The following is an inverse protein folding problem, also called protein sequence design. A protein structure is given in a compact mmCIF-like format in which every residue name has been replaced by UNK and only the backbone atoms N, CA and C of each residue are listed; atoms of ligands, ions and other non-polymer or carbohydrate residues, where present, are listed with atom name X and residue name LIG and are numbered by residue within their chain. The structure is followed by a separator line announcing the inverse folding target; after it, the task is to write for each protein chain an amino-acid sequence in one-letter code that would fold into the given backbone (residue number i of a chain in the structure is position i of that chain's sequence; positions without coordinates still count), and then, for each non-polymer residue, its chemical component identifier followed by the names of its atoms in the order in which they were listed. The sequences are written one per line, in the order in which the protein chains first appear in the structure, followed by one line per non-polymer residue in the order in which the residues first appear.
data_IF_830792356104
#
_entry.id   IF_830792356104
#
_cell.length_a   1.000
_cell.length_b   1.000
_cell.length_c   1.000
_cell.angle_alpha   90.00
_cell.angle_beta   90.00
_cell.angle_gamma   90.00
#
_symmetry.space_group_name_H-M   'P 1'
#
loop_
_entity.id
_entity.type
_entity.pdbx_description
1 polymer ?
#
# COMPACT_ATOMS: atom_id res chain seq x y z
N UNK A 1 -31.63 -18.21 1.23
CA UNK A 1 -32.53 -17.70 -0.10
C UNK A 1 -34.13 -17.84 0.36
N UNK A 2 -34.72 -17.63 1.04
CA UNK A 2 -36.44 -16.96 0.84
C UNK A 2 -36.39 -15.86 2.47
N UNK A 3 -36.42 -14.45 1.72
CA UNK A 3 -37.25 -13.68 2.07
C UNK A 3 -36.80 -12.50 1.35
N UNK A 4 -36.42 -12.25 -0.50
CA UNK A 4 -37.02 -11.59 -1.42
C UNK A 4 -38.41 -11.22 -1.33
N UNK A 5 -38.98 -11.45 -0.69
CA UNK A 5 -40.17 -10.83 -1.00
C UNK A 5 -40.65 -8.69 -0.75
N UNK A 6 -39.98 -8.66 -1.48
CA UNK A 6 -40.53 -7.56 -2.61
C UNK A 6 -40.20 -6.23 -1.97
N UNK A 7 -39.88 -5.51 -1.27
CA UNK A 7 -39.74 -3.99 -0.34
C UNK A 7 -39.83 -3.46 -1.76
N UNK A 8 -41.49 -2.92 -1.86
CA UNK A 8 -41.92 -1.72 -2.52
C UNK A 8 -41.60 -0.53 -2.35
N UNK A 9 -40.41 -0.41 -2.10
CA UNK A 9 -39.98 1.07 -1.50
C UNK A 9 -39.36 1.69 -2.53
N UNK A 10 -39.76 1.83 -2.98
CA UNK A 10 -39.43 3.40 -4.29
C UNK A 10 -38.01 4.11 -3.67
N UNK A 11 -37.29 4.76 -4.65
CA UNK A 11 -36.65 3.73 -5.61
C UNK A 11 -35.86 2.91 -4.92
N UNK A 12 -36.29 1.52 -6.57
CA UNK A 12 -35.46 0.30 -5.83
C UNK A 12 -34.12 -0.10 -6.01
N UNK A 13 -33.45 1.16 -6.66
CA UNK A 13 -31.95 0.89 -6.61
C UNK A 13 -31.20 1.57 -5.41
N UNK A 14 -31.76 2.11 -4.94
CA UNK A 14 -31.93 2.89 -3.46
C UNK A 14 -31.47 1.82 -2.33
N UNK A 15 -33.16 1.10 -2.43
CA UNK A 15 -33.43 -0.52 -1.39
C UNK A 15 -33.27 -1.34 -1.78
N UNK A 16 -31.97 -2.10 -0.88
CA UNK A 16 -31.95 -3.19 -0.70
C UNK A 16 -31.76 -4.12 0.33
N UNK A 17 -32.54 -5.30 0.74
CA UNK A 17 -32.29 -5.67 1.30
C UNK A 17 -31.37 -6.33 2.38
N UNK A 18 -31.34 -6.69 3.68
CA UNK A 18 -30.27 -6.60 4.51
C UNK A 18 -31.10 -6.67 6.21
N UNK A 19 -30.19 -7.73 6.41
CA UNK A 19 -30.57 -8.43 7.87
C UNK A 19 -30.63 -7.11 8.84
N UNK A 20 -31.28 -7.24 9.87
CA UNK A 20 -31.28 -6.55 10.99
C UNK A 20 -29.87 -6.54 11.90
N UNK A 21 -29.27 -7.45 12.02
CA UNK A 21 -28.25 -8.33 12.47
C UNK A 21 -27.21 -7.40 11.74
N UNK A 22 -27.07 -7.26 10.43
CA UNK A 22 -26.08 -6.81 9.98
C UNK A 22 -26.24 -5.10 9.73
N UNK A 23 -27.42 -4.67 9.65
CA UNK A 23 -27.42 -3.41 9.95
C UNK A 23 -27.23 -2.91 11.16
N UNK A 24 -27.77 -3.31 12.45
CA UNK A 24 -27.54 -3.10 13.62
C UNK A 24 -25.58 -2.61 13.49
N UNK A 25 -25.09 -4.18 13.40
CA UNK A 25 -23.39 -3.96 13.01
C UNK A 25 -22.73 -2.60 12.32
N UNK A 26 -23.52 -2.24 11.38
CA UNK A 26 -22.99 -1.34 10.35
C UNK A 26 -23.11 -0.12 11.05
N UNK A 27 -24.36 0.56 11.75
CA UNK A 27 -24.87 1.19 12.94
C UNK A 27 -23.51 1.76 13.90
N UNK A 28 -23.24 0.56 14.82
CA UNK A 28 -22.16 0.56 15.75
C UNK A 28 -20.62 0.55 14.65
N UNK A 29 -20.04 0.03 14.30
CA UNK A 29 -19.21 0.64 13.18
C UNK A 29 -19.23 1.83 12.87
N UNK A 30 -20.52 2.20 11.90
CA UNK A 30 -20.43 3.89 11.35
C UNK A 30 -20.01 5.22 12.22
N UNK A 31 -20.62 4.38 13.63
CA UNK A 31 -20.87 5.55 15.04
C UNK A 31 -19.12 5.47 15.49
N UNK A 32 -18.27 4.13 15.74
CA UNK A 32 -17.03 4.46 15.63
C UNK A 32 -16.14 5.03 15.11
N UNK A 33 -16.78 5.22 13.74
CA UNK A 33 -16.02 5.67 12.78
C UNK A 33 -16.49 7.26 12.45
N UNK A 34 -17.01 7.34 12.48
CA UNK A 34 -17.52 9.22 13.09
C UNK A 34 -17.22 9.42 14.34
N UNK A 35 -16.98 8.97 15.32
CA UNK A 35 -15.76 9.32 16.63
C UNK A 35 -14.25 9.47 15.95
N UNK A 36 -14.07 8.67 15.17
CA UNK A 36 -12.75 8.71 15.14
C UNK A 36 -12.17 9.93 14.28
N UNK A 37 -13.02 9.83 13.11
CA UNK A 37 -13.11 11.34 12.43
C UNK A 37 -13.04 12.84 13.02
N UNK A 38 -14.23 13.00 14.08
CA UNK A 38 -14.01 13.84 14.72
C UNK A 38 -13.11 14.13 15.63
N UNK A 39 -12.19 13.13 16.42
CA UNK A 39 -11.34 12.83 16.93
C UNK A 39 -10.24 13.43 16.41
N UNK A 40 -10.10 13.74 14.62
CA UNK A 40 -8.81 13.29 13.74
C UNK A 40 -9.07 15.25 13.51
N UNK A 41 -10.24 15.30 13.29
CA UNK A 41 -10.70 16.84 13.17
C UNK A 41 -10.42 17.97 14.42
N UNK A 42 -10.43 17.53 15.65
CA UNK A 42 -10.16 17.84 16.96
C UNK A 42 -8.28 18.06 17.24
N UNK A 43 -8.15 17.27 17.22
CA UNK A 43 -6.68 16.91 17.08
C UNK A 43 -6.08 17.56 15.79
N UNK A 44 -6.03 17.87 15.31
CA UNK A 44 -5.23 18.60 13.94
C UNK A 44 -5.71 19.63 13.65
N UNK A 45 -4.49 20.68 14.19
CA UNK A 45 -4.98 22.53 14.04
C UNK A 45 -4.63 22.59 12.82
N UNK A 46 -5.69 22.00 11.83
CA UNK A 46 -6.38 22.71 10.69
C UNK A 46 -7.10 21.74 10.25
N UNK A 47 -8.43 22.02 10.24
CA UNK A 47 -9.75 21.10 10.42
C UNK A 47 -10.24 21.00 8.92
N UNK A 48 -10.04 22.21 8.15
CA UNK A 48 -10.10 22.71 6.49
C UNK A 48 -9.83 21.32 5.89
N UNK A 49 -8.21 21.36 6.13
CA UNK A 49 -7.66 20.54 5.25
C UNK A 49 -7.55 19.16 5.88
N UNK A 50 -8.73 19.14 6.58
CA UNK A 50 -8.68 17.27 6.76
C UNK A 50 -10.45 17.40 6.24
N UNK A 51 -11.29 17.65 6.45
CA UNK A 51 -12.28 17.76 5.94
C UNK A 51 -11.99 17.41 4.74
N UNK A 52 -11.56 18.44 3.60
CA UNK A 52 -11.56 18.34 2.10
C UNK A 52 -10.23 17.05 1.37
N UNK A 53 -10.00 16.59 2.68
CA UNK A 53 -9.08 15.24 2.45
C UNK A 53 -10.14 13.98 1.70
N UNK A 54 -9.16 13.34 0.36
CA UNK A 54 -10.02 12.45 -0.31
C UNK A 54 -10.42 11.12 0.41
N UNK A 55 -9.60 10.66 2.20
CA UNK A 55 -10.04 10.25 2.99
C UNK A 55 -11.39 10.46 3.59
N UNK A 56 -11.46 11.54 3.76
CA UNK A 56 -12.54 12.37 4.33
C UNK A 56 -13.86 12.43 3.92
N UNK A 57 -13.24 12.38 2.29
CA UNK A 57 -15.08 12.17 1.22
C UNK A 57 -15.42 10.89 1.83
N UNK A 58 -14.58 9.54 1.23
CA UNK A 58 -14.77 8.50 1.12
C UNK A 58 -15.31 8.21 3.03
N UNK A 59 -14.82 8.69 3.98
CA UNK A 59 -15.56 7.86 5.55
C UNK A 59 -16.62 8.52 5.51
N UNK A 60 -16.97 9.66 5.09
CA UNK A 60 -18.34 10.81 5.08
C UNK A 60 -19.32 10.26 4.16
N UNK A 61 -18.84 9.78 2.90
CA UNK A 61 -19.91 9.13 1.73
C UNK A 61 -20.29 7.96 2.39
N UNK A 62 -19.40 7.18 3.15
CA UNK A 62 -20.08 5.68 3.39
C UNK A 62 -20.20 5.71 4.98
N UNK A 63 -20.02 6.73 5.81
CA UNK A 63 -20.77 6.84 7.16
C UNK A 63 -21.89 7.80 7.40
N UNK A 64 -22.18 9.19 6.67
CA UNK A 64 -23.46 9.51 7.00
C UNK A 64 -24.93 9.38 6.47
N UNK A 65 -24.42 8.62 4.94
CA UNK A 65 -25.72 7.52 4.84
C UNK A 65 -26.38 6.82 5.83
N UNK A 66 -25.51 6.08 5.97
CA UNK A 66 -25.96 4.92 6.96
C UNK A 66 -26.30 5.31 8.54
N UNK A 67 -25.76 6.19 9.24
CA UNK A 67 -25.92 7.38 10.62
C UNK A 67 -27.15 7.59 10.01
N UNK A 68 -27.65 8.67 9.04
CA UNK A 68 -29.40 8.43 8.24
C UNK A 68 -30.51 7.53 8.25
N UNK A 69 -29.60 6.52 8.28
CA UNK A 69 -30.40 5.23 7.91
C UNK A 69 -31.42 5.19 9.70
N UNK A 70 -30.93 5.27 10.43
CA UNK A 70 -32.07 5.21 11.57
C UNK A 70 -33.19 6.64 11.77
N UNK A 71 -32.94 7.47 11.09
CA UNK A 71 -34.35 8.31 11.11
C UNK A 71 -35.59 8.15 10.03
N UNK A 72 -34.42 7.08 9.40
CA UNK A 72 -35.48 7.07 7.75
C UNK A 72 -36.70 5.65 7.90
N UNK A 73 -38.06 6.24 7.93
CA UNK A 73 -38.45 4.45 8.20
C UNK A 73 -38.10 3.83 6.85
N UNK A 74 -37.83 2.40 7.44
CA UNK A 74 -37.59 1.28 6.06
C UNK A 74 -36.09 1.77 6.15
N UNK A 75 -34.81 2.76 6.75
CA UNK A 75 -33.62 2.52 6.28
C UNK A 75 -32.94 1.48 6.64
N UNK A 76 -33.10 0.79 7.65
CA UNK A 76 -32.39 -0.75 7.01
C UNK A 76 -31.96 -1.03 5.69
N UNK A 77 -33.07 -0.92 4.78
CA UNK A 77 -32.68 -1.26 3.59
C UNK A 77 -31.62 -0.05 2.59
N UNK A 78 -31.74 0.61 3.16
CA UNK A 78 -30.30 1.91 2.27
C UNK A 78 -29.18 0.99 2.06
N UNK A 79 -29.37 1.17 0.51
CA UNK A 79 -28.06 1.00 0.41
C UNK A 79 -26.36 1.95 0.68
N UNK A 80 -25.82 1.61 0.26
CA UNK A 80 -24.28 2.37 1.08
C UNK A 80 -23.59 1.71 0.46
N UNK A 81 -22.40 2.12 -0.45
CA UNK A 81 -21.40 1.87 -0.87
C UNK A 81 -20.14 1.54 -0.07
N UNK A 82 -20.47 0.37 0.65
CA UNK A 82 -19.71 0.27 2.25
C UNK A 82 -18.50 -0.13 1.70
N UNK A 83 -18.32 -1.30 0.70
CA UNK A 83 -17.03 -1.61 -0.21
C UNK A 83 -15.64 -0.52 -0.38
N UNK A 84 -16.63 0.89 -0.95
CA UNK A 84 -15.34 2.07 -1.21
C UNK A 84 -14.11 1.95 0.02
N UNK A 85 -15.27 1.93 1.39
CA UNK A 85 -14.52 1.51 2.50
C UNK A 85 -13.27 0.71 2.79
N UNK A 86 -12.93 0.11 2.12
CA UNK A 86 -11.28 -0.73 1.76
C UNK A 86 -10.59 -0.10 1.24
N UNK A 87 -10.79 1.29 0.66
CA UNK A 87 -9.66 2.69 0.40
C UNK A 87 -9.28 2.87 1.91
N UNK A 88 -9.96 3.30 2.58
CA UNK A 88 -9.91 3.75 3.80
C UNK A 88 -8.47 3.14 4.77
N UNK A 89 -9.45 1.38 4.41
CA UNK A 89 -8.35 0.50 5.46
C UNK A 89 -6.74 0.50 4.74
N UNK A 90 -6.95 0.58 3.50
CA UNK A 90 -5.43 0.34 2.99
C UNK A 90 -4.75 1.75 3.24
N UNK A 91 -4.99 3.12 3.50
CA UNK A 91 -4.53 4.13 3.85
C UNK A 91 -4.24 4.13 5.26
N UNK A 92 -4.74 2.75 6.59
CA UNK A 92 -4.57 3.05 7.87
C UNK A 92 -3.39 1.53 8.22
N UNK A 93 -3.75 1.16 6.77
CA UNK A 93 -2.08 0.04 7.04
C UNK A 93 -0.99 0.93 6.78
N UNK A 94 -1.10 1.53 5.79
CA UNK A 94 0.16 2.41 5.47
C UNK A 94 0.16 3.17 6.97
N UNK A 95 -0.53 3.89 7.61
CA UNK A 95 -0.20 4.47 9.18
C UNK A 95 0.27 3.87 10.13
N UNK A 96 0.00 2.22 10.50
CA UNK A 96 -0.02 1.47 11.23
C UNK A 96 1.61 1.04 10.79
N UNK A 97 1.82 1.09 9.59
CA UNK A 97 3.68 -0.13 9.44
C UNK A 97 4.14 1.55 9.53
N UNK A 98 4.21 2.54 9.43
CA UNK A 98 4.59 4.36 9.86
C UNK A 98 4.86 3.93 11.01
N UNK A 99 3.70 4.20 11.83
CA UNK A 99 4.29 4.22 13.41
C UNK A 99 4.67 2.93 14.23
N UNK A 100 4.62 1.66 13.60
CA UNK A 100 5.51 0.54 14.10
C UNK A 100 6.78 1.21 14.11
N UNK A 101 7.28 1.25 12.57
CA UNK A 101 8.42 1.92 12.54
C UNK A 101 9.11 2.61 13.09
N UNK A 102 8.02 3.65 13.88
CA UNK A 102 8.56 5.33 14.22
C UNK A 102 8.63 4.78 16.00
N UNK A 103 7.35 3.83 16.35
CA UNK A 103 7.68 3.04 17.65
C UNK A 103 8.52 2.34 18.40
N UNK A 104 8.99 1.16 17.13
CA UNK A 104 9.83 0.30 17.25
C UNK A 104 11.26 0.49 16.82
N UNK A 105 11.39 1.29 18.23
CA UNK A 105 13.27 1.44 18.53
C UNK A 105 13.24 0.32 18.76
N UNK A 106 13.31 -0.69 18.49
CA UNK A 106 13.84 -2.39 18.36
C UNK A 106 15.15 -1.95 17.21
N UNK A 107 16.37 -2.12 17.98
CA UNK A 107 17.33 -2.20 16.92
C UNK A 107 17.65 -3.18 15.50
N UNK A 108 16.51 -3.20 15.36
CA UNK A 108 15.71 -4.40 14.18
C UNK A 108 15.06 -3.48 12.94
N UNK A 109 15.56 -2.86 11.42
CA UNK A 109 14.83 -2.40 10.66
C UNK A 109 14.01 -3.09 9.95
N UNK A 110 12.82 -2.26 9.86
CA UNK A 110 11.58 -3.26 9.26
C UNK A 110 12.12 -3.62 7.68
N UNK A 111 12.02 -4.86 7.18
CA UNK A 111 12.11 -4.94 6.20
C UNK A 111 11.59 -4.10 4.54
N UNK A 112 12.53 -3.18 4.08
CA UNK A 112 11.31 -2.23 3.36
C UNK A 112 10.86 -2.52 2.37
N UNK A 113 11.38 -3.89 1.87
CA UNK A 113 10.75 -4.95 0.99
C UNK A 113 9.15 -5.55 1.43
N UNK A 114 9.30 -6.11 2.66
CA UNK A 114 8.31 -6.44 2.91
C UNK A 114 7.18 -5.27 3.15
N UNK A 115 7.70 -4.16 3.79
CA UNK A 115 6.18 -3.10 3.71
C UNK A 115 5.91 -2.79 2.78
N UNK A 116 6.47 -2.90 1.44
CA UNK A 116 6.48 -2.26 -0.32
C UNK A 116 5.55 -3.52 -0.85
N UNK A 117 5.47 -5.26 -0.56
CA UNK A 117 4.35 -6.35 -0.88
C UNK A 117 3.59 -6.04 -0.33
N UNK A 118 3.61 -5.69 1.35
CA UNK A 118 2.25 -5.58 2.08
C UNK A 118 1.05 -4.67 0.46
N UNK A 119 1.95 -3.35 1.11
CA UNK A 119 0.92 -2.33 0.56
C UNK A 119 0.94 -2.70 -1.28
N UNK A 120 0.87 -3.81 -2.06
CA UNK A 120 1.37 -3.81 -3.12
C UNK A 120 0.25 -4.47 -2.71
N UNK A 121 0.06 -5.91 -2.13
CA UNK A 121 -1.09 -6.89 -1.92
C UNK A 121 -2.17 -6.26 -1.59
N UNK A 122 -1.99 -5.22 -0.69
CA UNK A 122 -3.14 -4.53 -0.33
C UNK A 122 -4.17 -3.35 -1.24
N UNK A 123 -3.26 -3.07 -2.09
CA UNK A 123 -3.71 -2.43 -3.20
C UNK A 123 -4.65 -3.10 -4.31
N UNK A 124 -4.26 -4.80 -4.52
CA UNK A 124 -4.68 -5.65 -5.06
C UNK A 124 -6.00 -5.92 -5.34
N UNK A 125 -5.89 -6.26 -3.72
CA UNK A 125 -7.10 -6.69 -2.88
C UNK A 125 -8.27 -5.85 -3.14
N UNK A 126 -7.81 -4.25 -2.33
CA UNK A 126 -8.55 -3.50 -2.31
C UNK A 126 -9.55 -3.00 -4.26
N UNK A 127 -8.64 -3.14 -4.86
CA UNK A 127 -9.03 -3.09 -6.74
C UNK A 127 -9.96 -4.43 -6.76
N UNK A 128 -9.53 -5.43 -6.51
CA UNK A 128 -10.26 -6.80 -6.50
C UNK A 128 -11.95 -6.41 -5.92
N UNK A 129 -12.00 -6.27 -4.77
CA UNK A 129 -12.98 -6.02 -3.97
C UNK A 129 -14.15 -4.64 -4.10
N UNK A 130 -13.33 -3.99 -4.80
CA UNK A 130 -14.45 -2.59 -5.09
C UNK A 130 -14.88 -2.98 -6.52
N UNK A 131 -13.98 -3.62 -7.26
CA UNK A 131 -14.56 -3.64 -8.67
C UNK A 131 -15.50 -4.88 -8.99
N UNK A 132 -15.30 -6.11 -8.19
CA UNK A 132 -16.74 -7.29 -7.94
C UNK A 132 -17.31 -6.45 -7.34
N UNK A 133 -17.73 -5.51 -5.81
CA UNK A 133 -18.95 -5.24 -5.38
C UNK A 133 -19.37 -3.86 -6.42
N UNK A 134 -18.75 -3.31 -7.08
CA UNK A 134 -19.67 -1.99 -8.26
C UNK A 134 -19.86 -2.81 -9.16
N UNK A 135 -19.11 -3.75 -10.05
CA UNK A 135 -19.92 -4.95 -11.37
C UNK A 135 -21.10 -5.72 -10.70
N UNK A 136 -20.82 -5.74 -9.72
CA UNK A 136 -22.22 -6.94 -8.80
C UNK A 136 -23.53 -5.92 -8.76
N UNK A 137 -23.26 -4.79 -8.12
CA UNK A 137 -24.35 -3.96 -7.65
C UNK A 137 -24.94 -3.65 -8.71
N UNK A 138 -23.93 -3.17 -10.05
CA UNK A 138 -24.58 -2.56 -11.52
C UNK A 138 -25.76 -3.74 -12.21
N UNK A 139 -24.89 -4.84 -12.04
CA UNK A 139 -25.20 -5.56 -12.66
C UNK A 139 -26.77 -6.15 -12.23
N UNK A 140 -26.59 -6.60 -10.88
CA UNK A 140 -27.84 -7.13 -10.42
C UNK A 140 -29.01 -6.19 -10.56
N UNK A 141 -28.87 -4.85 -10.58
CA UNK A 141 -29.65 -4.22 -9.94
C UNK A 141 -30.36 -3.56 -11.10
N UNK A 142 -29.55 -3.10 -12.36
CA UNK A 142 -29.70 -2.76 -13.93
C UNK A 142 -29.69 -3.38 -14.96
N UNK A 143 -29.19 -4.98 -14.59
CA UNK A 143 -29.19 -6.17 -15.81
C UNK A 143 -30.01 -6.73 -15.74
N UNK A 144 -30.08 -7.38 -17.06
CA UNK A 144 -30.88 -8.92 -16.94
C UNK A 144 -29.96 -10.11 -16.57
N UNK A 145 -28.75 -10.32 -16.37
CA UNK A 145 -28.51 -11.06 -15.98
C UNK A 145 -27.77 -11.93 -14.76
N UNK A 146 -28.45 -12.78 -14.11
CA UNK A 146 -28.32 -12.87 -12.92
C UNK A 146 -26.31 -13.47 -12.61
N UNK A 147 -25.30 -12.80 -12.62
CA UNK A 147 -24.16 -12.93 -12.34
C UNK A 147 -23.97 -12.98 -10.87
N UNK A 148 -22.83 -14.46 -10.47
CA UNK A 148 -22.43 -14.55 -9.33
C UNK A 148 -21.47 -13.87 -8.56
N UNK A 149 -21.33 -13.75 -7.34
CA UNK A 149 -20.29 -13.38 -6.88
C UNK A 149 -18.41 -13.63 -7.38
N UNK A 150 -18.88 -15.16 -7.27
CA UNK A 150 -17.83 -15.83 -8.27
C UNK A 150 -17.59 -14.75 -9.79
N UNK A 151 -18.73 -14.78 -10.24
CA UNK A 151 -18.76 -14.53 -11.90
C UNK A 151 -17.84 -13.12 -11.73
N UNK A 152 -18.77 -12.28 -10.86
CA UNK A 152 -17.93 -10.87 -11.44
C UNK A 152 -16.78 -10.62 -10.48
N UNK A 153 -16.49 -11.67 -9.81
CA UNK A 153 -14.75 -11.64 -9.14
C UNK A 153 -13.72 -12.03 -10.51
N UNK A 154 -14.20 -13.34 -10.99
CA UNK A 154 -13.61 -13.91 -12.51
C UNK A 154 -13.35 -12.55 -13.43
N UNK A 155 -14.58 -12.09 -14.16
CA UNK A 155 -14.38 -10.69 -14.69
C UNK A 155 -13.49 -9.59 -14.23
N UNK A 156 -13.50 -9.33 -12.76
CA UNK A 156 -12.33 -8.44 -12.38
C UNK A 156 -11.34 -8.73 -12.20
N UNK A 157 -10.88 -10.11 -12.05
CA UNK A 157 -9.64 -10.46 -12.06
C UNK A 157 -9.11 -10.49 -13.61
N UNK A 158 -9.55 -10.89 -14.20
CA UNK A 158 -9.34 -11.17 -16.01
C UNK A 158 -8.94 -10.15 -16.19
N UNK A 159 -9.77 -8.87 -16.26
CA UNK A 159 -9.72 -7.67 -16.25
C UNK A 159 -8.53 -6.68 -15.89
N UNK A 160 -8.00 -6.96 -14.51
CA UNK A 160 -6.95 -6.61 -13.74
C UNK A 160 -5.81 -7.07 -14.38
N UNK A 161 -5.84 -8.66 -14.56
CA UNK A 161 -4.55 -9.29 -15.13
C UNK A 161 -4.61 -9.10 -16.80
N UNK A 162 -5.07 -8.01 -17.69
CA UNK A 162 -5.20 -7.68 -19.00
C UNK A 162 -5.44 -8.94 -20.23
N UNK A 163 -5.87 -9.82 -19.35
CA UNK A 163 -6.24 -10.97 -19.86
C UNK A 163 -7.53 -10.74 -21.16
N UNK A 164 -8.56 -10.55 -20.64
CA UNK A 164 -9.83 -9.81 -21.18
C UNK A 164 -10.28 -10.88 -22.28
N UNK A 165 -10.62 -12.43 -21.70
CA UNK A 165 -11.13 -13.33 -22.16
C UNK A 165 -12.71 -13.00 -23.27
N UNK A 166 -13.73 -12.03 -22.59
CA UNK A 166 -14.63 -11.97 -23.09
C UNK A 166 -15.71 -12.61 -23.34
N UNK A 167 -15.50 -13.48 -22.38
CA UNK A 167 -17.12 -14.21 -21.93
C UNK A 167 -17.63 -14.30 -20.75
N UNK A 168 -17.64 -13.04 -20.40
CA UNK A 168 -18.76 -12.26 -19.00
C UNK A 168 -18.06 -10.87 -19.52
N UNK A 169 -19.24 -9.61 -19.64
CA UNK A 169 -19.22 -8.51 -20.16
C UNK A 169 -19.73 -7.88 -19.57
N UNK A 170 -19.52 -6.48 -19.42
CA UNK A 170 -20.71 -5.43 -18.81
C UNK A 170 -21.78 -5.07 -19.18
N UNK A 171 -23.37 -5.46 -19.30
CA UNK A 171 -23.79 -5.47 -19.68
C UNK A 171 -24.68 -4.08 -19.95
N UNK A 172 -24.63 -3.44 -18.46
CA UNK A 172 -25.09 -2.05 -17.94
C UNK A 172 -24.47 -1.31 -18.47
N UNK A 173 -24.73 0.24 -18.74
CA UNK A 173 -24.33 1.86 -18.95
C UNK A 173 -23.30 1.77 -17.44
N UNK A 174 -23.39 1.53 -16.45
CA UNK A 174 -23.17 1.70 -15.11
C UNK A 174 -22.12 0.64 -14.91
N UNK A 175 -22.26 -0.45 -15.40
CA UNK A 175 -21.44 -1.54 -15.03
C UNK A 175 -20.09 -1.19 -15.97
N UNK A 176 -20.18 -0.55 -17.57
CA UNK A 176 -19.39 -0.34 -18.23
C UNK A 176 -18.35 0.95 -17.62
N UNK A 177 -19.01 2.26 -16.94
CA UNK A 177 -18.50 2.80 -16.25
C UNK A 177 -17.57 2.63 -15.32
N UNK A 178 -18.29 1.85 -14.07
CA UNK A 178 -16.92 1.40 -13.27
C UNK A 178 -15.73 0.13 -14.15
N UNK A 179 -15.83 -0.26 -15.22
CA UNK A 179 -15.45 -0.95 -15.37
C UNK A 179 -14.22 -0.44 -16.34
N UNK A 180 -14.25 0.94 -16.49
CA UNK A 180 -13.60 1.77 -17.67
C UNK A 180 -12.83 2.25 -16.24
N UNK A 181 -13.58 3.06 -15.14
CA UNK A 181 -12.77 3.74 -14.17
C UNK A 181 -11.71 2.68 -13.74
N UNK A 182 -12.43 1.23 -13.50
CA UNK A 182 -11.07 0.68 -12.61
C UNK A 182 -9.91 0.38 -13.17
N UNK A 183 -9.87 0.14 -15.00
CA UNK A 183 -8.92 -0.34 -15.86
C UNK A 183 -8.27 1.07 -15.67
N UNK A 184 -8.66 2.61 -15.88
CA UNK A 184 -7.88 3.72 -15.47
C UNK A 184 -6.82 3.40 -14.44
N UNK A 185 -7.61 3.65 -13.24
CA UNK A 185 -7.31 3.26 -11.74
C UNK A 185 -5.98 2.07 -11.64
N UNK A 186 -6.40 0.74 -12.38
CA UNK A 186 -5.32 0.12 -11.98
C UNK A 186 -4.07 0.39 -12.99
N UNK A 187 -4.20 0.20 -14.04
CA UNK A 187 -3.22 0.90 -14.90
C UNK A 187 -2.16 2.07 -14.77
N UNK A 188 -2.95 3.09 -13.92
CA UNK A 188 -2.71 4.07 -12.85
C UNK A 188 -1.24 3.74 -12.05
N UNK A 189 -2.00 2.79 -11.08
CA UNK A 189 -1.01 2.73 -9.98
C UNK A 189 -0.70 1.52 -9.84
N UNK A 190 -0.95 0.09 -10.43
CA UNK A 190 -0.48 -0.63 -10.38
C UNK A 190 1.43 -1.12 -11.20
N UNK A 191 1.39 -0.67 -11.99
CA UNK A 191 2.75 -0.96 -12.63
C UNK A 191 3.76 0.39 -11.57
N UNK A 192 3.39 1.03 -11.12
CA UNK A 192 4.57 2.20 -9.82
C UNK A 192 4.90 1.09 -8.92
N UNK A 193 3.60 0.32 -7.93
CA UNK A 193 3.91 -0.08 -6.87
C UNK A 193 4.64 -1.87 -7.50
N UNK A 194 4.54 -2.34 -8.37
CA UNK A 194 5.39 -3.76 -8.75
C UNK A 194 6.71 -2.80 -9.21
N UNK A 195 6.98 -2.05 -9.93
CA UNK A 195 8.45 -1.35 -10.03
C UNK A 195 9.22 -0.72 -8.86
N UNK A 196 8.69 0.14 -7.94
CA UNK A 196 9.00 -0.01 -6.39
C UNK A 196 9.06 -1.15 -5.71
N UNK A 197 8.31 -2.50 -5.87
CA UNK A 197 8.73 -3.72 -5.39
C UNK A 197 9.66 -4.22 -5.62
N UNK A 198 10.37 -4.10 -7.66
CA UNK A 198 11.06 -5.07 -8.12
C UNK A 198 12.33 -4.27 -7.61
N UNK A 199 12.26 -2.84 -7.80
CA UNK A 199 13.39 -2.25 -7.43
C UNK A 199 14.62 -2.74 -6.31
N UNK A 200 13.16 -2.55 -5.69
CA UNK A 200 13.67 -3.23 -4.19
C UNK A 200 14.47 -4.27 -4.22
N UNK A 201 13.72 -5.13 -4.58
CA UNK A 201 14.47 -6.77 -4.89
C UNK A 201 15.71 -6.59 -5.61
N UNK A 202 16.03 -5.96 -6.62
CA UNK A 202 16.75 -5.38 -7.00
C UNK A 202 17.93 -4.76 -6.34
N UNK A 203 17.53 -4.04 -5.61
CA UNK A 203 19.09 -3.59 -4.56
C UNK A 203 19.27 -4.56 -3.51
N UNK A 204 18.17 -5.30 -3.60
CA UNK A 204 18.72 -6.52 -2.30
C UNK A 204 19.11 -7.74 -3.00
N UNK A 205 19.60 -8.08 -4.15
CA UNK A 205 19.91 -8.86 -4.94
C UNK A 205 21.42 -8.07 -5.53
N UNK A 206 21.47 -6.93 -5.57
CA UNK A 206 22.03 -6.53 -6.63
C UNK A 206 23.51 -6.14 -5.51
N UNK A 207 24.09 -7.39 -5.04
CA UNK A 207 25.60 -7.07 -4.00
C UNK A 207 26.83 -6.86 -4.72
N UNK A 208 26.74 -6.62 -6.04
CA UNK A 208 27.79 -6.15 -6.89
C UNK A 208 27.60 -4.79 -7.26
N UNK A 209 27.95 -3.69 -6.72
CA UNK A 209 27.87 -2.38 -6.99
C UNK A 209 28.82 -1.46 -7.56
N UNK A 210 28.87 -0.61 -8.71
CA UNK A 210 29.90 -0.13 -8.92
C UNK A 210 30.01 0.86 -8.04
N UNK A 211 31.62 1.55 -8.08
CA UNK A 211 32.06 2.74 -7.47
C UNK A 211 31.46 3.99 -8.33
N UNK A 212 31.02 4.39 -8.17
CA UNK A 212 30.61 5.86 -8.79
C UNK A 212 31.66 6.71 -9.03
N UNK A 213 32.06 7.42 -10.01
CA UNK A 213 32.93 8.19 -10.39
C UNK A 213 32.86 9.41 -9.80
N UNK A 214 32.30 9.84 -9.25
CA UNK A 214 31.64 10.95 -7.82
C UNK A 214 32.81 10.22 -6.61
N UNK A 215 33.12 9.25 -6.61
CA UNK A 215 34.00 9.01 -5.17
C UNK A 215 35.01 8.53 -5.30
N UNK A 216 36.01 9.17 -6.82
CA UNK A 216 37.34 8.84 -6.38
C UNK A 216 37.90 10.86 -6.17
N UNK A 217 39.00 10.50 -5.19
CA UNK A 217 39.81 9.19 -4.97
C UNK A 217 39.15 8.21 -3.90
N UNK A 218 39.26 7.00 -3.90
CA UNK A 218 38.98 6.38 -3.00
C UNK A 218 40.28 5.37 -2.49
N UNK A 219 39.89 4.42 -1.56
CA UNK A 219 40.53 3.45 -0.93
C UNK A 219 39.93 2.69 -0.96
N UNK A 220 40.37 1.26 -1.85
CA UNK A 220 39.43 -0.24 -1.78
C UNK A 220 40.02 -0.96 -0.24
N UNK A 221 39.79 -1.31 0.73
CA UNK A 221 39.86 -2.13 1.69
C UNK A 221 39.14 -3.41 1.12
N UNK A 222 40.04 -5.01 1.22
CA UNK A 222 39.54 -5.90 0.89
C UNK A 222 39.79 -7.21 1.83
N UNK A 223 38.70 -7.83 2.15
CA UNK A 223 38.44 -8.32 2.76
C UNK A 223 37.31 -8.92 3.55
N UNK A 224 37.07 -9.87 5.02
CA UNK A 224 36.30 -10.13 5.73
C UNK A 224 35.71 -9.31 6.80
N UNK A 225 34.89 -8.30 6.72
CA UNK A 225 34.43 -7.44 7.85
C UNK A 225 33.15 -7.41 8.22
N UNK A 226 33.38 -7.19 9.83
CA UNK A 226 32.27 -7.69 11.09
C UNK A 226 32.11 -5.61 11.10
N UNK A 227 31.32 -5.66 11.51
CA UNK A 227 30.54 -4.37 11.92
C UNK A 227 31.45 -3.47 12.78
N UNK A 228 31.80 -4.12 14.06
CA UNK A 228 32.78 -3.83 14.64
C UNK A 228 33.97 -3.31 13.91
N UNK A 229 34.76 -3.96 13.49
CA UNK A 229 36.23 -3.56 12.56
C UNK A 229 36.01 -3.00 11.99
N UNK A 230 34.53 -2.69 10.76
CA UNK A 230 34.51 -1.27 10.05
C UNK A 230 34.27 0.09 10.67
N UNK A 231 34.01 -0.24 12.20
CA UNK A 231 34.12 1.30 12.74
C UNK A 231 35.48 1.61 13.18
N UNK A 232 36.06 0.69 13.96
CA UNK A 232 37.32 1.41 14.02
C UNK A 232 38.11 1.47 13.07
N UNK A 233 38.12 0.74 12.10
CA UNK A 233 38.81 1.15 10.86
C UNK A 233 38.68 2.58 9.96
N UNK A 234 37.24 2.83 10.14
CA UNK A 234 36.57 4.50 9.90
C UNK A 234 37.23 5.32 11.08
N UNK A 235 36.84 4.87 12.35
CA UNK A 235 37.82 5.87 13.01
C UNK A 235 38.95 5.96 12.77
N UNK A 236 40.06 5.19 12.98
CA UNK A 236 41.61 5.33 12.88
C UNK A 236 41.62 5.67 11.19
N UNK A 237 40.63 5.71 10.69
CA UNK A 237 41.35 6.56 9.13
C UNK A 237 40.82 7.78 8.83
N UNK A 238 39.66 8.08 9.34
CA UNK A 238 39.22 9.09 8.95
C UNK A 238 38.66 10.23 10.13
N UNK A 239 38.85 9.69 11.52
CA UNK A 239 39.02 10.47 12.57
C UNK A 239 40.31 11.29 12.78
N UNK A 240 41.38 11.34 12.22
CA UNK A 240 43.16 11.89 12.33
C UNK A 240 43.21 12.94 11.93
N UNK A 241 43.89 13.79 12.47
CA UNK A 241 43.73 15.12 11.90
C UNK A 241 44.62 15.22 11.29
N UNK A 242 44.56 15.04 9.98
CA UNK A 242 45.56 14.82 8.70
C UNK A 242 45.01 13.63 7.61
N UNK A 243 43.56 13.63 7.91
CA UNK A 243 43.06 12.94 6.84
C UNK A 243 42.27 14.30 5.60
N UNK A 244 42.80 13.40 4.50
CA UNK A 244 42.36 14.04 3.51
C UNK A 244 40.79 14.52 3.28
N UNK A 245 40.08 15.85 2.90
CA UNK A 245 38.71 16.06 3.02
C UNK A 245 37.75 15.18 2.43
N UNK A 246 38.28 14.98 1.25
CA UNK A 246 37.70 13.99 -0.20
C UNK A 246 38.14 12.67 -0.35
N UNK A 247 38.27 11.74 1.09
CA UNK A 247 38.83 10.18 0.86
C UNK A 247 37.65 9.43 0.83
N UNK A 248 37.13 8.74 -0.06
CA UNK A 248 36.34 7.45 0.35
C UNK A 248 36.94 6.54 0.74
N UNK A 249 35.98 5.25 1.54
CA UNK A 249 36.26 4.20 1.45
C UNK A 249 35.53 2.89 0.83
N UNK A 250 36.13 2.61 0.27
CA UNK A 250 35.14 1.12 -0.50
C UNK A 250 35.98 -0.38 0.40
N UNK A 251 34.61 -0.76 1.12
CA UNK A 251 34.58 -2.38 1.37
C UNK A 251 34.31 -3.27 0.14
N UNK A 252 35.12 -3.88 -0.15
CA UNK A 252 34.85 -5.27 -1.34
C UNK A 252 35.16 -6.32 -0.05
N UNK A 253 34.36 -7.42 -0.05
CA UNK A 253 34.12 -8.48 0.72
C UNK A 253 33.02 -9.93 -0.23
N UNK A 254 33.76 -10.71 -0.06
CA UNK A 254 33.65 -11.97 -0.89
C UNK A 254 31.93 -12.39 -0.35
N UNK A 255 32.19 -11.95 0.99
CA UNK A 255 30.15 -12.35 1.85
C UNK A 255 29.87 -11.25 1.47
N UNK A 256 28.23 -11.25 1.43
CA UNK A 256 27.33 -10.66 1.36
C UNK A 256 27.43 -9.52 2.50
N UNK A 257 27.12 -8.06 2.52
CA UNK A 257 27.51 -7.07 3.45
C UNK A 257 26.13 -7.55 4.67
N UNK A 258 26.72 -7.41 5.59
CA UNK A 258 25.12 -7.88 6.90
C UNK A 258 24.29 -6.65 6.53
N UNK A 259 23.34 -6.53 7.05
CA UNK A 259 22.38 -5.78 7.61
C UNK A 259 22.46 -4.91 8.55
N UNK A 260 23.84 -4.88 9.17
CA UNK A 260 24.35 -3.43 10.00
C UNK A 260 25.58 -2.90 9.19
N UNK A 261 25.84 -2.93 8.67
CA UNK A 261 27.30 -2.61 7.30
C UNK A 261 26.48 -1.72 6.78
N UNK A 262 25.29 -2.12 6.07
CA UNK A 262 24.40 -1.22 5.22
C UNK A 262 23.53 -0.11 6.10
N UNK A 263 23.51 -0.45 7.33
CA UNK A 263 23.04 0.36 8.42
C UNK A 263 23.71 1.69 8.74
N UNK A 264 25.20 1.27 8.80
CA UNK A 264 25.96 2.33 9.14
C UNK A 264 26.67 2.87 8.00
N UNK A 265 26.24 2.14 6.47
CA UNK A 265 26.79 2.89 5.04
C UNK A 265 25.82 4.16 5.16
N UNK A 266 24.47 4.25 5.94
CA UNK A 266 23.15 5.01 5.43
C UNK A 266 23.07 6.02 6.58
N UNK A 267 23.89 5.66 7.89
CA UNK A 267 23.27 6.54 9.07
C UNK A 267 24.72 7.12 10.00
N UNK A 268 25.52 6.37 9.64
CA UNK A 268 27.24 7.18 10.17
C UNK A 268 27.27 8.30 9.76
N UNK A 269 28.02 9.25 10.68
CA UNK A 269 28.78 10.09 10.07
C UNK A 269 29.41 10.37 8.59
N UNK A 270 30.10 9.18 8.50
CA UNK A 270 30.91 8.88 7.41
C UNK A 270 30.06 8.44 6.40
N UNK A 271 28.69 8.26 6.44
CA UNK A 271 28.15 7.42 4.96
C UNK A 271 28.25 7.76 3.85
N UNK A 272 28.11 9.26 3.39
CA UNK A 272 28.26 9.47 2.05
C UNK A 272 30.00 9.31 1.69
N UNK A 273 30.71 8.54 2.24
CA UNK A 273 31.65 8.41 1.95
C UNK A 273 32.25 6.88 2.17
N UNK A 274 31.58 6.08 2.30
CA UNK A 274 31.36 4.47 2.76
C UNK A 274 30.86 3.90 1.32
N UNK A 275 31.08 2.72 0.87
CA UNK A 275 30.80 2.34 0.03
C UNK A 275 30.95 1.07 0.31
N UNK A 276 29.46 -0.39 0.34
CA UNK A 276 29.95 -1.69 0.85
C UNK A 276 30.00 -2.38 -0.77
N UNK A 277 30.95 -3.10 -1.23
CA UNK A 277 30.67 -3.86 -2.85
C UNK A 277 30.58 -5.43 -2.68
N UNK A 278 29.83 -6.28 -2.86
CA UNK A 278 30.46 -7.51 -2.53
C UNK A 278 30.54 -8.03 -4.23
N UNK A 279 32.29 -8.74 -3.97
CA UNK A 279 32.93 -8.62 -5.03
C UNK A 279 34.16 -9.17 -4.54
N UNK A 280 34.84 -10.19 -5.50
CA UNK A 280 36.21 -10.73 -5.61
C UNK A 280 37.21 -9.89 -6.15
N UNK A 281 38.70 -9.60 -5.44
CA UNK A 281 39.43 -8.89 -6.27
C UNK A 281 40.16 -10.14 -7.19
N UNK A 282 39.78 -11.45 -7.49
CA UNK A 282 40.16 -12.65 -8.00
C UNK A 282 39.28 -12.56 -9.55
N UNK A 283 38.53 -11.93 -9.41
CA UNK A 283 37.70 -11.41 -10.69
C UNK A 283 38.13 -10.42 -11.64
N UNK A 284 38.32 -10.15 -12.54
CA UNK A 284 38.73 -9.73 -13.10
C UNK A 284 37.40 -8.39 -13.74
N UNK A 285 36.40 -9.01 -13.73
CA UNK A 285 34.95 -8.05 -13.70
C UNK A 285 34.48 -6.83 -12.35
N UNK A 286 35.24 -7.54 -11.55
CA UNK A 286 34.89 -7.10 -9.90
C UNK A 286 36.03 -6.02 -9.55
#
# INVERSE_FOLDING_TARGET
MKEEASITVEPYWLFKWRSYDLWSLCIILSLWNFASFVMRIILTGKPLSVLFSFRSFIEALTTFPFLMSVFIKHGQFLYVPYFLRSWVLLLRIKSVIKIKTNLLMTGKPVDPLNSKLVHLAGTIMVLLYNGLSAFQYCEVTFGSNNYSILDSLYVVMVTLSTVGYGDITPQTEGSRVVMMLLIVISLAVLPSLIADALNTLRKRNDWGGYVSESSKPFILLVGSFRPEQVTEILDGFLNTENTEPHLNVVFLDINRPNEELKYLERNSMWGHRIQFIHGSVLVSTD
#
